data_IF_738694432039
#
_entry.id   IF_738694432039
#
_cell.length_a   1.000
_cell.length_b   1.000
_cell.length_c   1.000
_cell.angle_alpha   90.00
_cell.angle_beta   90.00
_cell.angle_gamma   90.00
#
_symmetry.space_group_name_H-M   'P 1'
#
loop_
_entity.id
_entity.type
_entity.pdbx_description
1 polymer ?
#
# COMPACT_ATOMS: atom_id res chain seq x y z
N UNK A 1 -40.90 15.35 -17.00
CA UNK A 1 -40.09 14.44 -16.78
C UNK A 1 -39.43 14.05 -16.58
N UNK A 2 -39.71 14.01 -16.40
CA UNK A 2 -38.86 13.94 -16.37
C UNK A 2 -38.05 12.89 -16.18
N UNK A 3 -37.69 12.46 -15.74
CA UNK A 3 -36.45 11.93 -15.07
C UNK A 3 -35.83 11.24 -15.02
N UNK A 4 -35.73 10.89 -14.69
CA UNK A 4 -35.17 10.28 -14.81
C UNK A 4 -34.60 9.91 -14.27
N UNK A 5 -33.91 9.36 -14.19
CA UNK A 5 -33.18 8.93 -14.15
C UNK A 5 -32.34 8.55 -13.23
N UNK A 6 -32.33 8.33 -12.96
CA UNK A 6 -31.68 7.87 -12.52
C UNK A 6 -31.37 7.33 -12.61
N UNK A 7 -31.03 7.11 -12.35
CA UNK A 7 -30.12 6.01 -11.94
C UNK A 7 -29.82 6.02 -12.27
N UNK A 8 -29.54 5.67 -12.33
CA UNK A 8 -28.03 4.98 -12.54
C UNK A 8 -27.62 4.87 -11.44
N UNK A 9 -27.65 4.78 -10.96
CA UNK A 9 -26.76 4.74 -10.44
C UNK A 9 -26.19 3.74 -10.03
N UNK A 10 -26.58 3.55 -10.23
CA UNK A 10 -25.68 2.57 -10.13
C UNK A 10 -24.94 1.99 -9.62
N UNK A 11 -24.90 1.76 -9.91
CA UNK A 11 -24.33 1.89 -9.76
C UNK A 11 -23.69 1.08 -9.75
N UNK A 12 -23.63 0.83 -9.71
CA UNK A 12 -22.17 -0.30 -9.53
C UNK A 12 -21.34 -0.05 -9.28
N UNK A 13 -20.76 -0.22 -8.82
CA UNK A 13 -19.34 -0.22 -8.20
C UNK A 13 -18.98 -1.21 -7.26
N UNK A 14 -19.61 -1.38 -6.31
CA UNK A 14 -19.11 -2.43 -5.01
C UNK A 14 -18.47 -3.38 -5.53
N UNK A 15 -18.80 -4.41 -6.84
CA UNK A 15 -18.12 -5.35 -6.95
C UNK A 15 -16.84 -5.13 -7.43
N UNK A 16 -16.24 -3.53 -7.63
CA UNK A 16 -15.01 -3.73 -8.24
C UNK A 16 -14.13 -3.62 -6.63
N UNK A 17 -14.48 -3.91 -5.69
CA UNK A 17 -13.55 -3.75 -4.47
C UNK A 17 -12.72 -4.71 -4.34
N UNK A 18 -13.49 -5.83 -4.96
CA UNK A 18 -12.91 -7.77 -4.89
C UNK A 18 -12.38 -7.87 -5.92
N UNK A 19 -12.07 -7.17 -7.07
CA UNK A 19 -11.36 -7.39 -8.14
C UNK A 19 -9.97 -7.81 -8.46
N UNK A 20 -9.61 -8.76 -8.90
CA UNK A 20 -8.19 -8.82 -9.25
C UNK A 20 -7.42 -7.66 -9.85
N UNK A 21 -7.95 -6.71 -10.61
CA UNK A 21 -7.65 -5.41 -11.09
C UNK A 21 -7.40 -4.31 -9.70
N UNK A 22 -8.66 -4.40 -9.04
CA UNK A 22 -8.53 -3.62 -7.56
C UNK A 22 -7.20 -3.93 -6.58
N UNK A 23 -7.37 -5.10 -6.89
CA UNK A 23 -6.19 -5.75 -5.63
C UNK A 23 -4.48 -5.14 -6.55
N UNK A 24 -4.65 -5.42 -7.69
CA UNK A 24 -3.81 -4.88 -8.01
C UNK A 24 -3.16 -3.60 -8.00
N UNK A 25 -3.80 -2.41 -8.44
CA UNK A 25 -4.00 -1.15 -7.91
C UNK A 25 -3.44 -1.18 -6.50
N UNK A 26 -4.19 -2.12 -5.39
CA UNK A 26 -3.96 -1.33 -4.12
C UNK A 26 -2.55 -1.85 -3.67
N UNK A 27 -2.06 -3.08 -4.50
CA UNK A 27 -0.72 -3.35 -4.21
C UNK A 27 0.38 -2.16 -4.76
N UNK A 28 0.14 -2.08 -6.26
CA UNK A 28 1.08 -0.58 -6.45
C UNK A 28 0.73 0.38 -5.55
N UNK A 29 0.12 0.92 -5.55
CA UNK A 29 -0.21 1.83 -4.27
C UNK A 29 0.86 2.11 -3.05
N UNK A 30 0.12 0.90 -2.33
CA UNK A 30 1.24 0.54 -0.92
C UNK A 30 2.79 0.77 -1.73
N UNK A 31 3.02 0.02 -2.70
CA UNK A 31 4.73 -0.23 -3.24
C UNK A 31 5.14 1.16 -2.91
N UNK A 32 4.42 2.03 -3.71
CA UNK A 32 4.76 3.66 -4.40
C UNK A 32 4.67 4.37 -3.11
N UNK A 33 3.70 4.36 -2.13
CA UNK A 33 3.52 4.74 -1.10
C UNK A 33 4.40 4.80 -0.30
N UNK A 34 4.88 3.52 -0.08
CA UNK A 34 5.84 3.01 0.77
C UNK A 34 7.59 3.12 1.03
N UNK A 35 7.64 3.03 -0.74
CA UNK A 35 9.20 3.48 -1.37
C UNK A 35 9.20 5.26 -1.31
N UNK A 36 8.14 5.67 -1.06
CA UNK A 36 8.47 7.27 -0.82
C UNK A 36 8.78 7.70 0.27
N UNK A 37 8.64 6.91 1.12
CA UNK A 37 9.26 7.37 2.28
C UNK A 37 10.86 6.97 2.69
N UNK A 38 10.96 6.33 2.19
CA UNK A 38 12.64 6.57 2.06
C UNK A 38 13.34 7.02 1.47
N UNK A 39 14.21 7.67 2.20
CA UNK A 39 15.43 8.86 1.99
C UNK A 39 16.27 8.54 2.79
N UNK A 40 16.91 7.55 2.56
CA UNK A 40 18.26 7.06 3.18
C UNK A 40 19.27 6.03 2.07
N UNK A 41 20.29 6.37 1.78
CA UNK A 41 20.86 5.95 0.43
C UNK A 41 21.29 4.49 0.94
N UNK A 42 21.00 3.49 -0.15
CA UNK A 42 21.82 2.17 -0.24
C UNK A 42 20.62 1.84 -1.11
N UNK A 43 20.63 0.19 -1.33
CA UNK A 43 19.84 -0.33 -2.34
C UNK A 43 18.57 -0.89 -1.55
N UNK A 44 17.48 -0.84 -1.73
CA UNK A 44 16.24 -1.17 -1.26
C UNK A 44 15.77 -2.33 -1.95
N UNK A 45 15.34 -2.84 -1.04
CA UNK A 45 13.92 -4.24 -1.52
C UNK A 45 12.50 -3.94 -1.11
N UNK A 46 11.46 -4.42 -1.40
CA UNK A 46 10.28 -3.96 -0.70
C UNK A 46 9.47 -5.62 -0.83
N UNK A 47 9.00 -5.75 -0.32
CA UNK A 47 7.78 -7.05 0.09
C UNK A 47 6.63 -6.76 0.43
N UNK A 48 5.77 -6.55 -0.83
CA UNK A 48 4.06 -6.06 -0.75
C UNK A 48 3.45 -7.56 -0.19
N UNK A 49 2.65 -6.60 1.30
CA UNK A 49 1.64 -8.25 1.39
C UNK A 49 0.73 -7.98 0.54
N UNK A 50 -0.14 -9.11 -0.46
CA UNK A 50 -0.96 -8.78 -1.53
C UNK A 50 -2.12 -8.32 -0.92
N UNK A 51 -3.03 -8.51 0.27
CA UNK A 51 -4.06 -8.19 0.57
C UNK A 51 -4.37 -6.79 1.76
N UNK A 52 -2.95 -6.38 3.06
CA UNK A 52 -2.59 -6.31 4.08
C UNK A 52 -3.69 -6.57 5.26
N UNK A 53 -4.61 -5.98 5.95
CA UNK A 53 -5.38 -6.38 6.78
C UNK A 53 -6.59 -5.51 6.35
N UNK A 54 -7.71 -5.45 7.62
CA UNK A 54 -8.79 -4.71 7.15
C UNK A 54 -9.02 -3.24 6.78
N UNK A 55 -7.72 -2.62 7.30
CA UNK A 55 -7.16 -0.66 7.60
C UNK A 55 -6.27 -1.05 6.26
N UNK A 56 -5.18 -1.63 6.76
CA UNK A 56 -3.96 -1.13 6.12
C UNK A 56 -3.43 -2.00 4.96
N UNK A 57 -2.78 -1.49 4.14
CA UNK A 57 -1.78 -2.25 3.53
C UNK A 57 -0.51 -2.69 3.90
N UNK A 58 0.27 -3.11 3.81
CA UNK A 58 1.61 -3.57 4.68
C UNK A 58 2.88 -3.95 3.85
N UNK A 59 4.21 -3.32 3.84
CA UNK A 59 5.15 -3.52 3.12
C UNK A 59 6.26 -3.90 3.81
N UNK A 60 7.19 -4.63 3.94
CA UNK A 60 8.56 -4.72 4.55
C UNK A 60 9.56 -4.49 3.27
N UNK A 61 10.38 -3.23 3.77
CA UNK A 61 11.44 -2.78 3.17
C UNK A 61 12.75 -3.45 4.09
N UNK A 62 13.86 -3.52 3.18
CA UNK A 62 15.20 -3.59 3.29
C UNK A 62 15.72 -2.47 2.61
N UNK A 63 16.93 -1.78 3.98
CA UNK A 63 17.75 -1.07 2.83
C UNK A 63 19.26 -1.19 2.95
N UNK A 64 19.82 -1.65 2.32
CA UNK A 64 21.44 -2.13 2.25
C UNK A 64 22.34 -1.25 1.99
N UNK A 65 23.32 -0.70 2.76
CA UNK A 65 24.67 0.09 2.71
C UNK A 65 25.38 -1.13 2.92
N UNK A 66 27.21 -0.41 2.78
CA UNK A 66 28.23 -1.48 3.52
C UNK A 66 28.16 -1.39 4.34
N UNK A 67 27.97 -1.26 5.47
CA UNK A 67 27.38 -1.21 6.91
C UNK A 67 26.38 -2.08 7.29
N UNK A 68 25.38 -2.37 6.63
CA UNK A 68 24.46 -3.81 7.01
C UNK A 68 23.11 -3.37 6.06
N UNK A 69 22.60 -4.34 7.03
CA UNK A 69 21.13 -4.06 6.37
C UNK A 69 19.78 -3.52 7.33
N UNK A 70 19.07 -2.90 7.29
CA UNK A 70 17.97 -2.18 8.24
C UNK A 70 16.97 -2.74 7.47
N UNK A 71 15.85 -3.37 7.97
CA UNK A 71 14.46 -3.98 7.71
C UNK A 71 13.74 -3.10 8.58
N UNK A 72 12.32 -2.53 7.93
CA UNK A 72 11.62 -1.63 8.22
C UNK A 72 9.98 -2.09 8.01
N UNK A 73 9.12 -1.86 8.44
CA UNK A 73 7.94 -2.59 8.50
C UNK A 73 6.76 -1.27 7.87
N UNK A 74 6.10 -1.03 6.94
CA UNK A 74 5.55 0.41 5.77
C UNK A 74 4.26 -0.25 6.31
N UNK A 75 3.02 0.96 6.70
CA UNK A 75 1.34 0.86 6.93
C UNK A 75 1.24 1.86 5.66
N UNK A 76 0.28 1.26 5.21
CA UNK A 76 -0.42 2.41 5.03
C UNK A 76 -2.43 2.40 4.82
N UNK A 77 -2.43 3.32 5.29
CA UNK A 77 -4.41 3.22 5.35
C UNK A 77 -4.55 3.35 4.13
N UNK A 78 -5.27 2.12 4.08
CA UNK A 78 -6.74 1.90 3.02
C UNK A 78 -7.57 2.87 2.27
N UNK A 79 -7.77 3.78 3.39
CA UNK A 79 -9.28 4.76 3.07
C UNK A 79 -8.65 5.92 2.51
N UNK A 80 -7.12 6.64 3.47
CA UNK A 80 -6.89 7.71 2.87
C UNK A 80 -5.58 7.61 2.32
N UNK A 81 -4.88 6.56 2.30
CA UNK A 81 -3.21 6.03 1.53
C UNK A 81 -2.03 6.67 1.95
N UNK A 82 -2.62 7.42 3.43
CA UNK A 82 -1.18 7.81 4.63
C UNK A 82 -0.42 6.68 4.46
N UNK A 83 1.07 7.02 4.43
CA UNK A 83 1.48 5.98 4.86
C UNK A 83 2.98 6.49 5.81
N UNK A 84 3.37 5.23 6.78
CA UNK A 84 4.45 5.58 7.87
C UNK A 84 4.92 4.63 7.72
N UNK A 85 6.46 4.67 8.02
CA UNK A 85 7.83 3.83 8.24
C UNK A 85 7.74 3.80 9.42
N UNK A 86 8.16 2.56 9.89
CA UNK A 86 8.57 1.97 11.31
C UNK A 86 10.19 2.55 11.50
N UNK A 87 10.67 2.37 12.34
CA UNK A 87 12.26 2.90 13.02
C UNK A 87 12.46 1.14 12.18
N UNK A 88 13.86 1.38 12.04
CA UNK A 88 14.58 -0.08 11.91
C UNK A 88 14.15 -1.23 13.00
N UNK A 89 14.27 -3.12 12.83
CA UNK A 89 14.30 -3.49 13.34
C UNK A 89 15.57 -3.78 13.81
N UNK A 90 15.22 -4.13 15.46
CA UNK A 90 17.18 -4.79 16.05
C UNK A 90 17.31 -6.15 15.83
N UNK A 91 18.52 -6.58 15.43
CA UNK A 91 18.95 -7.83 15.52
C UNK A 91 18.91 -8.44 16.90
N UNK A 92 18.26 -9.45 17.58
CA UNK A 92 18.45 -9.73 18.46
C UNK A 92 19.34 -10.87 18.90
#
# INVERSE_FOLDING_TARGET
>A
MRRLPILFALLATPALASSDDAWQEFRQLTEASCLALIDMPGEVTIEVNPFGSDQFGVALLSVTTAAGTDRMACIMNKQTGAAELTAPFTNQ
#
